data_IF_136493711545
#
_entry.id   IF_136493711545
#
_cell.length_a   1.000
_cell.length_b   1.000
_cell.length_c   1.000
_cell.angle_alpha   90.00
_cell.angle_beta   90.00
_cell.angle_gamma   90.00
#
_symmetry.space_group_name_H-M   'P 1'
#
loop_
_entity.id
_entity.type
_entity.pdbx_description
1 polymer ?
#
# COMPACT_ATOMS: atom_id res chain seq x y z
N UNK A 1 -23.63 -23.24 11.10
CA UNK A 1 -23.76 -21.76 10.96
C UNK A 1 -22.49 -21.05 11.42
N UNK A 2 -21.63 -20.46 10.88
CA UNK A 2 -21.06 -19.64 11.40
C UNK A 2 -20.93 -18.10 11.77
N UNK A 3 -21.34 -18.07 12.67
CA UNK A 3 -21.38 -16.44 13.33
C UNK A 3 -20.26 -15.87 12.46
N UNK A 4 -20.16 -14.98 11.53
CA UNK A 4 -19.17 -14.04 10.85
C UNK A 4 -19.57 -12.94 12.02
N UNK A 5 -18.70 -12.95 12.70
CA UNK A 5 -18.46 -11.40 13.84
C UNK A 5 -18.31 -10.49 12.59
N UNK A 6 -19.30 -9.76 12.35
CA UNK A 6 -19.37 -8.23 12.43
C UNK A 6 -18.57 -7.93 12.88
N UNK A 7 -17.22 -7.82 12.93
CA UNK A 7 -15.89 -6.38 13.27
C UNK A 7 -16.48 -5.36 12.79
N UNK A 8 -17.43 -4.79 14.18
CA UNK A 8 -18.12 -3.59 13.75
C UNK A 8 -17.03 -2.11 13.82
N UNK A 9 -17.07 -1.96 13.17
CA UNK A 9 -15.49 -0.57 12.97
C UNK A 9 -15.55 -0.26 14.69
N UNK A 10 -14.51 0.53 14.94
CA UNK A 10 -14.36 0.39 16.24
C UNK A 10 -15.48 2.17 16.54
N UNK A 11 -15.81 2.39 17.57
CA UNK A 11 -16.94 3.43 17.44
C UNK A 11 -16.08 4.32 17.14
N UNK A 12 -15.09 4.94 17.99
CA UNK A 12 -14.13 6.14 17.65
C UNK A 12 -14.01 6.55 16.15
N UNK A 13 -13.89 5.31 15.50
CA UNK A 13 -13.86 5.47 13.89
C UNK A 13 -14.71 6.71 13.31
N UNK A 14 -16.22 6.02 13.18
CA UNK A 14 -17.02 7.27 12.80
C UNK A 14 -17.21 8.63 13.91
N UNK A 15 -16.70 8.03 14.70
CA UNK A 15 -17.24 9.55 15.73
C UNK A 15 -16.15 10.57 15.00
N UNK A 16 -14.83 10.17 14.96
CA UNK A 16 -13.48 10.65 14.50
C UNK A 16 -13.70 11.79 13.27
N UNK A 17 -14.21 10.82 12.64
CA UNK A 17 -14.66 11.18 11.01
C UNK A 17 -16.27 12.23 11.20
N UNK A 18 -16.62 12.04 12.04
CA UNK A 18 -17.71 12.79 12.40
C UNK A 18 -17.72 14.27 13.23
N UNK A 19 -16.64 14.01 13.79
CA UNK A 19 -16.59 15.18 14.10
C UNK A 19 -15.46 16.43 13.38
N UNK A 20 -14.42 15.64 12.73
CA UNK A 20 -13.56 16.50 11.40
C UNK A 20 -14.24 16.57 10.68
N UNK A 21 -15.49 15.90 9.96
CA UNK A 21 -16.43 17.22 8.94
C UNK A 21 -17.26 18.14 9.39
N UNK A 22 -18.21 17.83 10.90
CA UNK A 22 -18.44 18.82 11.34
C UNK A 22 -17.66 20.42 11.95
N UNK A 23 -16.16 19.81 11.94
CA UNK A 23 -15.07 20.81 12.04
C UNK A 23 -14.69 21.49 10.85
N UNK A 24 -14.90 21.13 9.80
CA UNK A 24 -14.42 20.86 8.84
C UNK A 24 -15.00 21.59 8.16
N UNK A 25 -16.73 21.55 8.26
CA UNK A 25 -18.05 22.30 7.69
C UNK A 25 -17.98 23.79 8.33
N UNK A 26 -17.97 23.63 9.88
CA UNK A 26 -18.07 24.83 10.50
C UNK A 26 -16.79 25.71 10.06
N UNK A 27 -15.31 25.41 10.30
CA UNK A 27 -14.44 26.34 9.69
C UNK A 27 -14.43 26.80 8.23
N UNK A 28 -15.09 25.79 7.46
CA UNK A 28 -15.17 26.74 6.09
C UNK A 28 -16.34 27.40 5.80
N UNK A 29 -17.54 27.57 6.75
CA UNK A 29 -18.54 28.20 7.05
C UNK A 29 -17.83 29.67 7.39
N UNK A 30 -16.84 29.92 9.08
CA UNK A 30 -15.96 30.81 8.87
C UNK A 30 -14.79 31.69 7.99
N UNK A 31 -14.71 30.79 7.42
CA UNK A 31 -13.18 31.18 6.48
C UNK A 31 -14.04 31.66 5.08
N UNK A 32 -14.78 31.24 4.89
CA UNK A 32 -15.70 31.88 3.30
C UNK A 32 -15.65 31.39 2.11
N UNK A 33 -15.79 31.18 1.33
CA UNK A 33 -16.07 30.67 -0.44
C UNK A 33 -14.33 30.96 -0.69
N UNK A 34 -14.30 32.14 -0.33
CA UNK A 34 -12.73 32.66 -1.50
C UNK A 34 -11.77 31.86 -1.10
N UNK A 35 -11.56 31.36 -0.01
CA UNK A 35 -10.61 31.10 1.01
C UNK A 35 -10.51 29.69 1.03
N UNK A 36 -11.86 28.98 1.11
CA UNK A 36 -12.50 27.35 1.09
C UNK A 36 -11.62 27.52 0.04
N UNK A 37 -12.18 27.47 -1.75
CA UNK A 37 -11.97 27.36 -3.17
C UNK A 37 -10.33 27.42 -2.63
N UNK A 38 -9.62 28.47 -2.35
CA UNK A 38 -8.09 29.07 -2.60
C UNK A 38 -7.37 27.26 -2.30
N UNK A 39 -8.15 26.99 -0.72
CA UNK A 39 -7.41 26.08 0.06
C UNK A 39 -7.72 25.09 -0.52
N UNK A 40 -8.61 24.01 -1.41
CA UNK A 40 -9.06 23.52 -2.39
C UNK A 40 -7.60 23.33 -3.23
N UNK A 41 -7.47 24.53 -4.36
CA UNK A 41 -6.37 24.58 -5.30
C UNK A 41 -4.95 24.42 -4.19
N UNK A 42 -4.94 24.75 -3.58
CA UNK A 42 -3.92 24.39 -2.52
C UNK A 42 -3.89 23.47 -2.29
N UNK A 43 -4.68 22.26 -1.96
CA UNK A 43 -4.50 20.72 -1.83
C UNK A 43 -4.00 20.08 -3.02
N UNK A 44 -5.17 20.44 -4.21
CA UNK A 44 -4.61 19.77 -5.39
C UNK A 44 -3.35 20.14 -5.56
N UNK A 45 -2.79 21.04 -5.73
CA UNK A 45 -1.55 21.86 -6.18
C UNK A 45 -0.56 20.84 -4.93
N UNK A 46 -0.99 20.79 -3.72
CA UNK A 46 -0.28 20.07 -2.79
C UNK A 46 0.36 18.39 -3.45
N UNK A 47 -0.99 18.01 -3.61
CA UNK A 47 -1.12 16.46 -4.30
C UNK A 47 -0.50 16.37 -5.53
N UNK A 48 -0.54 17.22 -6.46
CA UNK A 48 0.70 17.27 -7.87
C UNK A 48 2.08 17.34 -7.47
N UNK A 49 2.13 18.59 -6.93
CA UNK A 49 3.46 18.77 -6.12
C UNK A 49 4.29 17.85 -5.42
N UNK A 50 3.62 16.97 -4.52
CA UNK A 50 4.07 16.20 -3.97
C UNK A 50 4.53 15.01 -4.20
N UNK A 51 4.02 14.48 -5.41
CA UNK A 51 4.35 13.35 -6.49
C UNK A 51 5.14 14.22 -7.37
N UNK A 52 5.46 15.61 -7.67
CA UNK A 52 6.46 15.35 -8.86
C UNK A 52 7.71 16.21 -8.17
N UNK A 53 7.51 16.79 -6.98
CA UNK A 53 8.55 17.90 -5.81
C UNK A 53 9.47 16.41 -5.08
N UNK A 54 8.38 15.44 -4.84
CA UNK A 54 8.77 14.54 -3.45
C UNK A 54 10.71 14.40 -3.37
N UNK A 55 10.60 13.29 -4.43
CA UNK A 55 12.25 12.78 -4.83
C UNK A 55 13.21 13.92 -4.78
N UNK A 56 12.79 14.92 -4.66
CA UNK A 56 13.99 16.32 -5.00
C UNK A 56 14.32 16.96 -3.33
N UNK A 57 13.33 16.58 -2.77
CA UNK A 57 13.44 16.90 -1.30
C UNK A 57 14.41 15.74 -0.46
N UNK A 58 14.60 14.63 -0.85
CA UNK A 58 15.25 13.20 -0.32
C UNK A 58 16.58 13.72 0.31
N UNK A 59 17.26 14.50 0.02
CA UNK A 59 18.38 15.00 0.48
C UNK A 59 18.66 15.41 1.64
N UNK A 60 16.99 16.37 1.90
CA UNK A 60 17.03 17.47 3.33
C UNK A 60 16.40 16.57 4.15
N UNK A 61 15.83 14.89 3.84
CA UNK A 61 15.28 14.06 4.99
C UNK A 61 15.86 12.95 5.82
N UNK A 62 17.28 12.99 5.87
CA UNK A 62 17.94 11.93 6.06
C UNK A 62 18.39 11.95 7.95
N UNK A 63 17.65 13.16 8.53
CA UNK A 63 17.35 13.45 10.25
C UNK A 63 16.61 12.46 10.65
N UNK A 64 15.62 11.35 9.93
CA UNK A 64 14.61 10.53 10.54
C UNK A 64 15.03 8.99 10.81
N UNK A 65 16.59 8.73 9.84
CA UNK A 65 16.91 6.99 9.99
C UNK A 65 16.04 6.34 9.80
N UNK A 66 15.01 6.57 8.25
CA UNK A 66 14.25 6.30 7.42
C UNK A 66 14.84 5.49 6.19
N UNK A 67 14.28 4.05 5.54
CA UNK A 67 14.84 4.01 4.58
C UNK A 67 14.49 4.52 3.43
N UNK A 68 15.85 4.61 2.24
CA UNK A 68 15.61 4.99 1.45
C UNK A 68 13.99 5.47 0.56
N UNK A 69 13.83 4.07 0.37
CA UNK A 69 12.13 4.21 -0.41
C UNK A 69 11.14 5.08 0.49
N UNK A 70 11.60 5.74 1.66
CA UNK A 70 9.83 6.17 2.42
C UNK A 70 10.57 7.54 2.06
N UNK A 71 11.92 7.77 2.09
CA UNK A 71 12.22 9.62 2.03
C UNK A 71 11.44 10.43 0.86
N UNK A 72 11.56 9.63 -0.18
CA UNK A 72 10.43 10.09 -1.11
C UNK A 72 9.05 10.60 -0.60
N UNK A 73 8.37 9.75 -0.78
CA UNK A 73 7.02 9.45 0.15
C UNK A 73 6.68 10.55 1.08
N UNK A 74 8.03 10.97 2.18
CA UNK A 74 7.49 11.74 2.94
C UNK A 74 8.26 13.15 3.11
N UNK A 75 9.06 12.90 2.18
CA UNK A 75 9.10 14.36 1.02
C UNK A 75 8.50 15.16 0.28
N UNK A 76 7.47 13.86 -0.12
CA UNK A 76 6.28 14.36 -0.96
C UNK A 76 5.44 15.22 -0.18
N UNK A 77 5.12 14.35 1.39
CA UNK A 77 3.98 14.41 2.65
C UNK A 77 4.76 15.85 2.60
N UNK A 78 6.00 16.28 3.46
CA UNK A 78 5.94 17.27 3.56
C UNK A 78 5.90 18.57 2.50
N UNK A 79 6.03 18.45 1.52
CA UNK A 79 6.20 19.54 0.32
C UNK A 79 5.04 19.85 0.09
N UNK A 80 3.79 18.93 0.30
CA UNK A 80 2.17 18.66 0.40
C UNK A 80 1.74 19.52 1.00
N UNK A 81 2.29 19.42 2.69
CA UNK A 81 1.99 20.26 3.29
C UNK A 81 2.40 21.83 3.67
N UNK A 82 3.49 21.70 3.47
CA UNK A 82 4.27 23.40 3.01
C UNK A 82 3.40 24.10 2.03
N UNK A 83 2.98 23.45 0.73
CA UNK A 83 2.44 24.20 -0.45
C UNK A 83 0.91 24.57 0.28
N UNK A 84 0.18 23.45 0.91
CA UNK A 84 -1.30 23.85 1.26
C UNK A 84 -0.97 24.70 2.27
N UNK A 85 -0.44 24.72 3.38
CA UNK A 85 -0.20 25.42 4.13
C UNK A 85 0.15 27.07 3.99
N UNK A 86 0.63 27.15 2.90
CA UNK A 86 1.94 28.26 2.50
C UNK A 86 0.07 28.78 1.58
N UNK A 87 -0.07 28.08 1.03
CA UNK A 87 -1.49 28.98 -0.28
C UNK A 87 -2.75 29.19 0.73
N UNK A 88 -2.88 28.22 1.85
CA UNK A 88 -3.97 28.55 3.25
C UNK A 88 -3.66 29.73 3.85
N UNK A 89 -2.43 29.83 4.34
CA UNK A 89 -2.11 31.31 4.57
C UNK A 89 -2.24 32.49 4.49
N UNK A 90 -1.54 32.31 2.80
CA UNK A 90 -1.32 33.72 1.72
C UNK A 90 -2.86 33.98 1.72
N UNK A 91 -4.10 32.86 1.44
CA UNK A 91 -5.24 33.27 1.18
C UNK A 91 -5.72 33.96 2.47
N UNK A 92 -5.41 33.20 3.50
CA UNK A 92 -6.06 34.20 4.94
C UNK A 92 -5.47 35.45 4.62
N UNK A 93 -4.27 36.15 4.28
CA UNK A 93 -3.88 37.57 4.29
C UNK A 93 -4.58 38.26 3.17
N UNK A 94 -4.88 37.60 2.03
CA UNK A 94 -5.22 38.00 0.90
C UNK A 94 -6.59 38.72 0.71
N UNK A 95 -7.48 37.22 0.76
CA UNK A 95 -9.25 37.07 1.16
C UNK A 95 -9.65 37.63 2.69
N UNK A 96 -10.62 38.76 1.98
CA UNK A 96 -11.56 39.17 3.18
C UNK A 96 -12.56 37.79 4.12
N UNK A 97 -13.24 37.79 5.17
CA UNK A 97 -13.77 36.92 6.27
C UNK A 97 -15.02 36.84 5.41
N UNK A 98 -16.15 35.63 5.76
CA UNK A 98 -17.51 36.02 5.92
C UNK A 98 -17.96 36.97 6.65
N UNK A 99 -17.23 36.80 7.87
CA UNK A 99 -17.50 38.32 9.00
C UNK A 99 -17.50 39.36 8.37
N UNK A 100 -16.87 39.52 7.26
CA UNK A 100 -16.92 41.53 6.56
C UNK A 100 -17.35 41.73 5.91
N UNK A 101 -18.64 40.67 5.14
CA UNK A 101 -20.15 41.32 4.59
C UNK A 101 -21.18 41.60 5.11
N UNK A 102 -21.43 43.01 4.68
CA UNK A 102 -22.32 43.90 5.69
C UNK A 102 -23.84 43.80 5.49
N UNK A 103 -24.17 42.48 4.57
CA UNK A 103 -25.83 42.55 4.40
C UNK A 103 -25.82 40.88 5.12
N UNK A 104 -26.89 40.53 5.74
CA UNK A 104 -27.07 39.33 6.57
C UNK A 104 -27.30 38.03 5.58
N UNK A 105 -28.17 38.37 4.49
CA UNK A 105 -28.46 37.56 3.55
C UNK A 105 -27.35 37.20 2.06
N UNK A 106 -26.51 37.92 1.81
CA UNK A 106 -25.14 37.76 1.55
C UNK A 106 -24.24 37.19 2.17
N UNK A 107 -24.47 37.33 4.00
CA UNK A 107 -23.59 36.89 4.58
C UNK A 107 -23.68 34.69 4.95
N UNK A 108 -25.27 34.78 4.65
CA UNK A 108 -25.79 33.35 4.51
C UNK A 108 -25.08 32.68 3.73
N UNK A 109 -25.57 33.44 1.71
CA UNK A 109 -25.42 32.55 0.95
C UNK A 109 -23.62 32.16 0.74
N UNK A 110 -22.85 33.05 1.40
CA UNK A 110 -21.24 33.38 1.38
C UNK A 110 -20.95 32.03 2.33
N UNK A 111 -21.79 31.96 3.61
CA UNK A 111 -21.32 31.28 4.81
C UNK A 111 -21.53 29.57 4.34
N UNK A 112 -22.94 29.41 3.90
CA UNK A 112 -23.19 28.21 3.38
C UNK A 112 -22.58 27.43 2.30
N UNK A 113 -21.76 28.14 0.99
CA UNK A 113 -21.02 27.90 0.33
C UNK A 113 -20.17 27.54 0.68
N UNK A 114 -18.73 28.46 1.79
CA UNK A 114 -18.00 28.11 2.85
C UNK A 114 -18.09 26.43 3.57
N UNK A 115 -19.41 26.38 3.64
CA UNK A 115 -19.26 25.04 4.20
C UNK A 115 -19.61 24.21 3.03
N UNK A 116 -19.87 24.18 2.46
CA UNK A 116 -20.24 23.03 1.38
C UNK A 116 -18.82 23.22 0.85
N UNK A 117 -17.89 23.88 0.33
CA UNK A 117 -16.54 24.06 0.52
C UNK A 117 -15.65 23.05 1.31
N UNK A 118 -16.16 24.02 2.90
CA UNK A 118 -15.71 23.15 3.82
C UNK A 118 -15.48 21.45 4.02
N UNK A 119 -17.17 21.53 4.14
CA UNK A 119 -17.44 19.42 3.90
C UNK A 119 -16.77 18.61 2.51
N UNK A 120 -16.15 19.44 1.37
CA UNK A 120 -15.60 19.01 0.13
C UNK A 120 -14.51 18.27 0.70
N UNK A 121 -13.24 19.57 1.31
CA UNK A 121 -12.16 19.59 1.80
C UNK A 121 -11.97 18.43 2.56
N UNK A 122 -13.42 18.58 3.85
CA UNK A 122 -12.78 17.44 5.10
C UNK A 122 -12.86 16.07 4.16
N UNK A 123 -14.06 15.52 3.46
CA UNK A 123 -14.85 14.57 2.53
C UNK A 123 -12.53 14.54 1.87
N UNK A 124 -12.16 15.31 0.83
CA UNK A 124 -11.20 15.08 0.32
C UNK A 124 -10.10 14.79 1.32
N UNK A 125 -9.58 15.32 2.74
CA UNK A 125 -8.96 14.44 3.82
C UNK A 125 -9.22 13.23 3.86
N UNK A 126 -9.98 12.97 4.25
CA UNK A 126 -10.96 11.65 5.04
C UNK A 126 -10.67 10.44 3.68
N UNK A 127 -11.05 11.27 2.62
CA UNK A 127 -10.88 9.99 1.05
C UNK A 127 -9.16 10.14 1.00
N UNK A 128 -8.16 10.91 1.04
CA UNK A 128 -6.64 10.69 1.24
C UNK A 128 -6.33 9.31 2.28
N UNK A 129 -6.71 9.54 3.27
CA UNK A 129 -6.60 9.02 4.90
C UNK A 129 -7.08 7.64 4.66
N UNK A 130 -8.20 7.73 4.09
CA UNK A 130 -8.84 5.93 3.90
C UNK A 130 -7.58 5.01 2.51
N UNK A 131 -7.40 6.22 1.60
CA UNK A 131 -6.80 5.09 0.43
C UNK A 131 -5.31 4.86 1.36
N UNK A 132 -4.36 5.95 1.79
CA UNK A 132 -3.23 5.48 2.77
C UNK A 132 -3.58 4.33 3.51
N UNK A 133 -4.77 4.30 4.43
CA UNK A 133 -4.81 3.02 5.35
C UNK A 133 -4.89 1.80 4.22
N UNK A 134 -5.54 1.57 3.00
CA UNK A 134 -6.01 0.54 2.72
C UNK A 134 -4.63 0.19 1.64
N UNK A 135 -3.63 1.23 1.36
CA UNK A 135 -2.11 0.98 0.96
C UNK A 135 -1.49 0.12 1.98
N UNK A 136 -1.16 0.58 3.24
CA UNK A 136 -0.41 0.15 4.42
C UNK A 136 -1.40 -0.84 4.81
N UNK A 137 -2.21 -0.91 4.93
CA UNK A 137 -2.80 -1.93 5.69
C UNK A 137 -3.35 -3.31 4.50
N UNK A 138 -2.80 -3.01 3.40
CA UNK A 138 -2.52 -4.45 2.36
C UNK A 138 -1.34 -4.84 2.36
N UNK A 139 -0.04 -4.13 2.76
CA UNK A 139 0.71 -4.58 3.29
C UNK A 139 0.69 -5.14 4.58
N UNK A 140 0.37 -4.30 5.67
CA UNK A 140 0.51 -5.01 7.14
C UNK A 140 -0.52 -6.82 7.05
N UNK A 141 -1.39 -6.85 6.13
CA UNK A 141 -2.00 -7.61 5.99
C UNK A 141 -1.10 -8.95 4.67
N UNK A 142 -0.41 -8.59 3.96
CA UNK A 142 0.35 -9.42 3.75
C UNK A 142 1.35 -9.74 4.54
N UNK A 143 2.01 -9.40 5.01
CA UNK A 143 3.05 -9.29 6.35
C UNK A 143 2.41 -10.20 7.35
N UNK A 144 1.12 -10.24 7.83
CA UNK A 144 0.80 -11.06 8.47
C UNK A 144 -0.01 -12.50 8.40
N UNK A 145 -0.38 -12.59 6.50
CA UNK A 145 -0.84 -13.88 6.08
C UNK A 145 0.70 -15.05 5.74
N UNK A 146 1.88 -13.92 5.23
CA UNK A 146 2.98 -14.99 5.48
C UNK A 146 3.61 -15.30 6.94
N UNK A 147 2.79 -14.61 7.63
CA UNK A 147 3.38 -14.59 9.50
C UNK A 147 3.21 -16.16 9.62
N UNK A 148 1.72 -15.74 9.25
CA UNK A 148 0.83 -17.36 9.73
C UNK A 148 0.74 -18.73 8.67
N UNK A 149 1.20 -18.38 7.32
CA UNK A 149 1.68 -19.58 7.08
C UNK A 149 2.73 -19.96 7.26
N UNK A 150 4.01 -19.61 7.89
CA UNK A 150 5.03 -20.19 8.61
C UNK A 150 4.77 -20.87 9.73
N UNK A 151 3.83 -20.14 10.33
CA UNK A 151 3.51 -20.93 12.14
C UNK A 151 2.79 -21.67 11.49
N UNK A 152 1.55 -22.15 10.63
CA UNK A 152 1.04 -23.00 10.09
C UNK A 152 1.90 -24.37 9.67
N UNK A 153 3.14 -24.05 9.08
CA UNK A 153 4.07 -24.74 7.77
C UNK A 153 4.92 -25.60 9.46
N UNK A 154 5.03 -24.89 10.18
CA UNK A 154 5.83 -25.40 11.64
C UNK A 154 4.69 -25.80 12.51
N UNK A 155 3.59 -26.45 12.35
CA UNK A 155 2.30 -27.29 12.93
C UNK A 155 2.45 -26.31 14.52
N UNK A 156 2.27 -25.27 14.85
CA UNK A 156 1.84 -24.43 15.82
C UNK A 156 1.20 -23.85 15.76
N UNK A 157 -0.30 -24.16 15.05
CA UNK A 157 -1.43 -23.31 14.91
C UNK A 157 -1.80 -22.58 16.06
N UNK A 158 -1.80 -22.84 17.14
CA UNK A 158 -2.15 -21.98 18.36
C UNK A 158 -1.63 -20.75 18.68
N UNK A 159 -0.49 -20.51 17.92
CA UNK A 159 0.36 -19.40 18.35
C UNK A 159 -0.22 -18.39 16.76
N UNK A 160 -1.34 -18.68 16.57
CA UNK A 160 -1.99 -17.81 15.80
C UNK A 160 -1.62 -16.16 15.84
N UNK A 161 -0.74 -15.09 14.79
CA UNK A 161 -0.73 -13.94 15.04
C UNK A 161 -1.73 -13.32 14.65
N UNK A 162 -2.02 -12.33 15.43
CA UNK A 162 -3.39 -11.46 15.98
C UNK A 162 -2.83 -10.41 14.63
N UNK A 163 -4.11 -10.23 14.04
CA UNK A 163 -3.85 -8.92 12.88
C UNK A 163 -3.47 -7.31 13.31
N UNK A 164 -2.52 -7.30 12.64
CA UNK A 164 -2.54 -5.83 13.01
C UNK A 164 -3.69 -4.60 13.21
N UNK A 165 -3.61 -3.67 13.82
CA UNK A 165 -4.52 -2.70 13.84
C UNK A 165 -5.11 -2.04 12.31
N UNK A 166 -3.84 -2.31 11.68
CA UNK A 166 -4.33 -1.55 10.18
C UNK A 166 -4.78 -2.45 9.18
N UNK A 167 -4.63 -3.57 9.62
CA UNK A 167 -5.36 -5.02 8.69
C UNK A 167 -7.06 -4.62 9.21
N UNK A 168 -7.38 -4.59 10.49
CA UNK A 168 -8.36 -4.47 10.95
C UNK A 168 -9.42 -3.02 10.35
N UNK A 169 -8.54 -2.23 10.72
CA UNK A 169 -8.83 -0.75 10.24
C UNK A 169 -9.75 -0.42 8.86
N UNK A 170 -8.29 -1.15 8.02
CA UNK A 170 -8.45 -1.33 6.74
C UNK A 170 -9.67 -2.26 6.31
N UNK A 171 -10.21 -3.31 6.54
CA UNK A 171 -11.04 -4.20 6.26
C UNK A 171 -12.89 -3.81 6.84
N UNK A 172 -12.40 -3.40 7.63
CA UNK A 172 -13.60 -1.91 8.63
C UNK A 172 -13.98 -1.14 7.25
N UNK A 173 -13.06 -0.33 6.70
CA UNK A 173 -13.55 0.92 5.71
C UNK A 173 -14.08 -0.47 4.41
N UNK A 174 -13.11 -1.20 4.13
CA UNK A 174 -13.48 -1.66 3.04
C UNK A 174 -15.18 -2.33 3.02
N UNK A 175 -15.57 -3.38 4.37
CA UNK A 175 -17.22 -3.09 4.53
C UNK A 175 -18.20 -2.46 4.62
N UNK A 176 -17.51 -1.42 4.58
CA UNK A 176 -18.59 -0.11 4.84
C UNK A 176 -18.97 0.54 3.58
N UNK A 177 -20.42 0.97 3.69
CA UNK A 177 -20.87 1.60 2.38
C UNK A 177 -20.07 2.57 1.92
N UNK A 178 -19.42 3.55 3.26
CA UNK A 178 -18.80 4.78 2.50
C UNK A 178 -16.98 4.00 1.59
N UNK A 179 -16.95 2.63 1.63
CA UNK A 179 -15.89 1.94 1.31
C UNK A 179 -15.98 1.77 -0.22
N UNK A 180 -17.27 1.17 -0.64
CA UNK A 180 -17.76 0.94 -1.77
C UNK A 180 -17.61 2.24 -3.11
N UNK A 181 -17.53 3.63 -2.01
CA UNK A 181 -17.68 4.76 -3.25
C UNK A 181 -16.05 5.26 -3.18
N UNK A 182 -15.71 5.17 -2.13
CA UNK A 182 -14.13 5.21 -1.88
C UNK A 182 -13.33 4.79 -3.01
N UNK A 183 -13.53 3.31 -2.71
CA UNK A 183 -12.39 2.73 -3.78
C UNK A 183 -12.81 2.63 -5.79
N UNK A 184 -14.23 3.15 -5.67
CA UNK A 184 -14.33 4.12 -7.28
C UNK A 184 -13.46 5.12 -7.40
N UNK A 185 -13.07 6.03 -6.24
CA UNK A 185 -12.54 7.17 -6.80
C UNK A 185 -11.38 6.98 -6.76
N UNK A 186 -10.90 5.71 -6.30
CA UNK A 186 -8.98 5.81 -5.97
C UNK A 186 -8.59 5.67 -6.73
N UNK A 187 -7.30 6.70 -7.00
CA UNK A 187 -6.55 7.20 -7.89
C UNK A 187 -5.49 5.83 -8.27
N UNK A 188 -5.49 4.73 -7.73
CA UNK A 188 -4.49 3.82 -7.68
C UNK A 188 -5.06 2.34 -8.65
N UNK A 189 -4.68 1.82 -9.42
CA UNK A 189 -5.27 0.96 -10.10
C UNK A 189 -5.23 -0.66 -9.06
N UNK A 190 -6.70 -1.19 -9.05
CA UNK A 190 -6.87 -2.32 -7.97
C UNK A 190 -5.37 -3.18 -8.47
N UNK A 191 -4.89 -3.78 -8.98
CA UNK A 191 -4.27 -4.09 -9.30
C UNK A 191 -2.64 -3.82 -8.20
N UNK A 192 -2.37 -2.92 -7.81
CA UNK A 192 -1.65 -2.58 -7.11
C UNK A 192 -1.55 -2.67 -5.65
N UNK A 193 -2.80 -3.21 -5.20
CA UNK A 193 -2.92 -3.93 -3.44
C UNK A 193 -2.26 -5.34 -4.01
N UNK A 194 -3.35 -6.25 -4.82
CA UNK A 194 -2.84 -7.53 -4.44
C UNK A 194 -0.76 -7.21 -4.66
N UNK A 195 -0.56 -6.56 -5.21
CA UNK A 195 0.95 -6.82 -5.64
C UNK A 195 1.41 -6.58 -4.24
N UNK A 196 1.32 -5.41 -3.75
CA UNK A 196 1.83 -5.03 -2.22
C UNK A 196 1.59 -6.02 -1.20
N UNK A 197 0.24 -6.65 -1.35
CA UNK A 197 0.16 -8.13 -0.61
C UNK A 197 1.12 -9.15 -0.62
N UNK A 198 1.48 -9.77 -1.49
CA UNK A 198 2.07 -10.67 -2.04
C UNK A 198 3.70 -10.26 -1.87
N UNK A 199 4.07 -9.05 -2.09
CA UNK A 199 4.95 -8.81 -1.35
C UNK A 199 5.52 -8.86 0.43
N UNK A 200 4.47 -8.30 0.86
CA UNK A 200 4.24 -8.67 2.16
C UNK A 200 4.37 -10.00 2.53
N UNK A 201 3.98 -10.79 1.64
CA UNK A 201 4.00 -12.23 2.17
C UNK A 201 4.79 -12.99 2.25
N UNK A 202 5.91 -12.53 0.52
CA UNK A 202 6.75 -12.83 0.43
C UNK A 202 8.03 -12.48 1.53
N UNK A 203 7.93 -11.06 1.80
CA UNK A 203 8.76 -10.98 2.70
C UNK A 203 8.96 -11.89 4.50
N UNK A 204 8.12 -12.02 4.37
CA UNK A 204 7.69 -13.35 5.94
C UNK A 204 7.59 -14.31 5.60
N UNK A 205 7.59 -15.28 5.30
CA UNK A 205 7.87 -16.31 4.28
C UNK A 205 9.40 -16.45 3.59
N UNK A 206 9.78 -17.49 4.30
CA UNK A 206 11.10 -18.31 3.63
C UNK A 206 11.31 -19.11 2.97
N UNK A 207 10.03 -19.87 2.58
CA UNK A 207 10.12 -20.31 1.49
C UNK A 207 9.47 -20.00 0.19
N UNK A 208 8.88 -19.30 0.63
CA UNK A 208 8.24 -17.88 -0.54
C UNK A 208 9.93 -17.34 -1.09
N UNK A 209 10.45 -16.88 0.20
CA UNK A 209 11.97 -15.96 -0.42
C UNK A 209 12.60 -17.15 -0.98
N UNK A 210 13.18 -18.34 -0.96
CA UNK A 210 13.97 -18.92 -1.30
C UNK A 210 13.49 -19.45 -2.67
N UNK A 211 11.69 -19.36 -2.32
CA UNK A 211 11.82 -19.89 -4.26
C UNK A 211 11.39 -18.58 -5.24
N UNK A 212 11.32 -17.23 -4.79
CA UNK A 212 11.50 -15.99 -5.09
C UNK A 212 13.24 -15.63 -5.79
N UNK A 213 13.79 -16.15 -5.02
CA UNK A 213 15.66 -16.30 -4.91
C UNK A 213 16.00 -17.11 -6.02
N UNK A 214 15.13 -18.54 -6.35
CA UNK A 214 15.47 -19.14 -7.18
C UNK A 214 14.63 -19.28 -8.37
N UNK A 215 13.88 -18.05 -9.02
CA UNK A 215 13.37 -18.01 -9.77
C UNK A 215 13.93 -17.54 -10.69
N UNK A 216 14.16 -17.99 -11.89
CA UNK A 216 15.19 -17.68 -13.36
C UNK A 216 14.73 -16.01 -13.76
N UNK A 217 14.49 -15.68 -13.48
CA UNK A 217 14.07 -14.31 -13.72
C UNK A 217 14.79 -13.40 -13.26
N UNK A 218 15.38 -14.20 -11.78
CA UNK A 218 16.49 -13.38 -10.96
C UNK A 218 17.52 -13.49 -11.33
N UNK A 219 18.09 -13.96 -12.41
CA UNK A 219 18.81 -14.49 -12.70
C UNK A 219 20.34 -13.15 -13.06
N UNK A 220 18.93 -12.21 -13.91
CA UNK A 220 19.99 -11.16 -14.42
C UNK A 220 19.96 -10.33 -12.80
N UNK A 221 19.29 -10.46 -11.73
CA UNK A 221 19.74 -9.42 -10.58
C UNK A 221 20.38 -9.82 -9.56
N UNK A 222 20.57 -10.96 -9.70
CA UNK A 222 21.53 -12.14 -8.55
C UNK A 222 22.60 -12.13 -9.28
N UNK A 223 23.36 -11.85 -10.31
CA UNK A 223 25.11 -11.55 -11.20
C UNK A 223 25.01 -9.76 -10.31
N UNK A 224 23.76 -9.19 -9.89
CA UNK A 224 24.49 -7.92 -10.00
C UNK A 224 25.42 -7.65 -8.81
N UNK A 225 26.92 -7.02 -9.44
CA UNK A 225 27.76 -7.13 -8.20
C UNK A 225 27.02 -6.53 -6.20
N UNK A 226 26.29 -5.55 -6.92
CA UNK A 226 25.54 -4.77 -5.17
C UNK A 226 24.74 -6.22 -4.67
N UNK A 227 24.20 -6.94 -5.73
CA UNK A 227 23.00 -8.00 -4.98
C UNK A 227 23.79 -8.90 -4.38
N UNK A 228 25.45 -9.90 -4.91
CA UNK A 228 26.00 -10.40 -4.81
C UNK A 228 26.86 -10.05 -3.05
N UNK A 229 27.12 -8.66 -3.20
CA UNK A 229 27.57 -7.94 -1.85
C UNK A 229 26.31 -8.51 -0.55
N UNK A 230 25.27 -8.09 -0.97
CA UNK A 230 24.13 -8.38 0.20
C UNK A 230 23.96 -9.45 0.27
N UNK A 231 23.98 -10.51 -0.31
CA UNK A 231 23.89 -11.90 -0.29
C UNK A 231 25.18 -12.23 0.95
N UNK A 232 26.33 -11.93 0.77
CA UNK A 232 27.51 -12.55 1.47
C UNK A 232 27.70 -11.14 3.06
N UNK A 233 26.73 -10.42 2.99
CA UNK A 233 26.53 -9.73 4.18
C UNK A 233 26.42 -10.07 5.53
N UNK A 234 26.71 -10.68 6.55
CA UNK A 234 26.70 -11.07 7.84
C UNK A 234 25.85 -10.50 8.93
N UNK A 235 25.56 -9.26 8.80
CA UNK A 235 24.62 -8.51 9.98
C UNK A 235 23.29 -8.61 8.79
N UNK A 236 23.10 -8.21 7.56
CA UNK A 236 22.04 -8.52 6.53
C UNK A 236 21.21 -9.95 6.73
N UNK A 237 22.44 -10.86 7.05
CA UNK A 237 21.84 -12.57 6.86
C UNK A 237 21.19 -12.70 8.46
N UNK A 238 22.26 -12.25 9.25
CA UNK A 238 20.97 -12.15 11.01
C UNK A 238 20.00 -11.75 10.68
N UNK A 239 19.95 -10.10 10.52
CA UNK A 239 18.84 -9.83 10.19
C UNK A 239 17.64 -10.17 9.29
N UNK A 240 17.59 -11.13 8.47
CA UNK A 240 17.02 -11.66 7.39
C UNK A 240 16.38 -13.07 8.44
N UNK A 241 17.13 -13.79 8.94
CA UNK A 241 17.31 -14.67 9.90
C UNK A 241 16.25 -14.59 11.18
N UNK A 242 16.86 -13.23 11.96
CA UNK A 242 15.92 -12.85 13.13
C UNK A 242 14.40 -12.72 13.06
N UNK A 243 14.08 -12.29 10.96
CA UNK A 243 12.63 -11.84 10.39
C UNK A 243 12.45 -10.45 11.06
N UNK A 244 13.81 -9.43 11.12
CA UNK A 244 13.95 -7.83 11.50
C UNK A 244 13.71 -7.18 9.79
N UNK A 245 12.44 -7.47 9.18
CA UNK A 245 12.44 -6.57 8.11
C UNK A 245 12.54 -5.19 7.95
N UNK A 246 12.39 -4.80 9.33
CA UNK A 246 12.75 -3.04 9.38
C UNK A 246 14.32 -2.57 9.18
N UNK A 247 14.89 -3.78 10.03
CA UNK A 247 16.58 -3.81 9.98
C UNK A 247 17.14 -3.96 8.85
N UNK A 248 16.78 -4.78 8.06
CA UNK A 248 16.78 -5.36 6.68
C UNK A 248 16.80 -4.07 5.99
N UNK A 249 15.71 -3.82 5.80
CA UNK A 249 15.35 -2.57 4.91
C UNK A 249 16.29 -0.44 5.10
N UNK A 250 16.58 -0.92 6.71
CA UNK A 250 17.26 0.48 6.86
C UNK A 250 18.39 -0.21 6.54
N UNK A 251 19.29 -0.99 6.10
CA UNK A 251 20.85 -1.59 5.89
C UNK A 251 21.33 -0.26 4.76
N UNK A 252 22.34 -0.03 4.97
CA UNK A 252 23.32 0.88 4.16
C UNK A 252 23.21 0.23 2.91
N UNK A 253 23.75 -0.82 2.96
CA UNK A 253 23.97 -1.57 1.41
C UNK A 253 23.08 -1.89 0.76
N UNK A 254 21.84 -2.48 1.04
CA UNK A 254 20.40 -2.54 0.88
C UNK A 254 19.87 -0.92 0.01
N UNK A 255 19.92 -0.10 0.83
CA UNK A 255 19.38 1.03 0.46
C UNK A 255 20.32 1.44 -1.00
N UNK A 256 21.68 1.35 -1.23
CA UNK A 256 22.95 1.66 -1.78
C UNK A 256 22.11 0.79 -2.90
N UNK A 257 21.63 -0.84 -2.86
CA UNK A 257 21.11 -1.21 -4.31
C UNK A 257 20.40 -1.00 -4.42
N UNK A 258 19.00 -0.38 -3.62
CA UNK A 258 17.81 -0.14 -4.07
C UNK A 258 17.81 1.31 -5.16
N UNK A 259 18.71 2.25 -4.80
CA UNK A 259 19.40 3.55 -5.20
C UNK A 259 20.08 3.18 -6.70
N UNK A 260 20.09 2.23 -7.59
CA UNK A 260 21.25 1.80 -8.01
C UNK A 260 20.07 1.69 -9.21
N UNK A 261 20.89 2.80 -10.88
CA UNK A 261 19.92 2.82 -11.63
C UNK A 261 20.02 1.75 -12.41
N UNK A 262 20.82 0.60 -12.74
CA UNK A 262 21.09 -0.45 -13.42
C UNK A 262 20.16 -1.43 -12.75
N UNK A 263 19.91 -1.69 -11.28
CA UNK A 263 19.25 -2.79 -10.86
C UNK A 263 17.88 -2.23 -10.97
N UNK A 264 17.37 -0.78 -10.92
CA UNK A 264 16.22 -0.18 -10.97
C UNK A 264 15.44 -0.75 -12.83
N UNK A 265 16.49 -0.34 -13.55
CA UNK A 265 16.08 -0.57 -15.21
C UNK A 265 16.02 -2.23 -15.08
N UNK A 266 16.53 -2.91 -14.68
CA UNK A 266 16.61 -4.62 -14.31
C UNK A 266 15.39 -4.99 -13.81
N UNK A 267 14.81 -4.50 -12.66
CA UNK A 267 13.76 -4.54 -11.86
C UNK A 267 12.30 -4.36 -13.03
N UNK A 268 12.71 -3.43 -13.98
CA UNK A 268 11.53 -2.89 -14.95
C UNK A 268 10.89 -3.69 -15.78
N UNK A 269 11.85 -4.59 -16.09
CA UNK A 269 11.57 -5.13 -17.25
C UNK A 269 10.94 -6.84 -16.88
N UNK A 270 11.44 -7.06 -15.40
CA UNK A 270 10.45 -8.10 -14.70
C UNK A 270 9.23 -8.23 -14.47
N UNK A 271 8.40 -8.80 -14.72
CA UNK A 271 7.07 -9.30 -14.23
C UNK A 271 6.56 -9.67 -12.92
N UNK A 272 6.51 -8.93 -12.05
CA UNK A 272 6.94 -8.79 -10.75
C UNK A 272 5.61 -9.62 -10.36
N UNK A 273 4.41 -9.83 -10.33
CA UNK A 273 3.16 -10.50 -10.53
C UNK A 273 3.34 -11.43 -10.71
N UNK A 274 3.72 -12.04 -11.96
CA UNK A 274 4.13 -13.85 -12.27
C UNK A 274 5.08 -13.80 -11.12
N UNK A 275 6.04 -13.45 -10.65
CA UNK A 275 7.78 -14.14 -9.68
C UNK A 275 6.92 -14.32 -8.48
N UNK A 276 5.61 -12.97 -7.96
CA UNK A 276 5.38 -13.08 -6.65
C UNK A 276 4.50 -14.19 -6.83
N UNK A 277 3.21 -14.64 -7.44
CA UNK A 277 2.63 -15.37 -7.67
C UNK A 277 3.45 -16.71 -7.80
N UNK A 278 4.49 -17.10 -8.52
CA UNK A 278 5.37 -18.27 -8.51
C UNK A 278 6.12 -18.27 -7.28
N UNK A 279 6.59 -17.64 -6.49
CA UNK A 279 7.03 -17.98 -5.65
C UNK A 279 6.05 -18.27 -4.50
N UNK A 280 5.09 -17.62 -4.02
CA UNK A 280 3.88 -18.16 -3.06
C UNK A 280 2.83 -19.67 -3.47
N UNK A 281 3.75 -20.27 -4.81
CA UNK A 281 3.20 -21.61 -4.78
C UNK A 281 1.87 -21.33 -5.56
N UNK A 282 1.53 -19.96 -5.89
CA UNK A 282 -0.16 -19.81 -6.13
C UNK A 282 0.44 -20.74 -7.73
N UNK A 283 -0.57 -21.63 -8.18
CA UNK A 283 0.00 -21.73 -9.60
C UNK A 283 -0.78 -21.21 -10.76
N UNK A 284 -0.15 -21.43 -11.43
CA UNK A 284 -0.33 -20.21 -13.14
C UNK A 284 -1.46 -21.24 -13.53
N UNK A 285 -2.62 -20.90 -14.05
CA UNK A 285 -3.54 -21.42 -14.50
C UNK A 285 -2.62 -22.39 -16.02
N UNK A 286 -3.27 -22.99 -15.74
CA UNK A 286 -2.40 -24.18 -16.54
C UNK A 286 -1.07 -25.09 -16.57
N UNK A 287 -0.52 -25.30 -15.08
CA UNK A 287 0.59 -25.85 -14.42
C UNK A 287 0.10 -26.19 -13.35
N UNK A 288 0.49 -27.75 -13.75
CA UNK A 288 -0.03 -28.78 -12.37
C UNK A 288 1.10 -28.99 -11.33
N UNK A 289 0.22 -28.91 -9.90
CA UNK A 289 0.82 -28.76 -8.70
C UNK A 289 2.21 -29.15 -8.46
N UNK A 290 3.07 -29.13 -8.17
CA UNK A 290 4.17 -29.54 -7.77
C UNK A 290 4.06 -30.55 -7.02
N UNK A 291 4.19 -31.96 -7.11
CA UNK A 291 4.05 -33.23 -6.13
C UNK A 291 3.12 -33.87 -6.58
N UNK A 292 2.44 -34.19 -7.72
CA UNK A 292 2.07 -35.28 -8.40
C UNK A 292 2.82 -36.39 -8.97
N UNK A 293 3.24 -37.27 -8.60
CA UNK A 293 4.01 -38.07 -8.99
C UNK A 293 3.05 -38.65 -10.37
N UNK A 294 4.29 -38.47 -11.37
CA UNK A 294 3.81 -38.56 -12.71
C UNK A 294 2.82 -40.12 -13.16
N UNK A 295 1.90 -40.10 -13.16
CA UNK A 295 0.87 -40.87 -13.41
C UNK A 295 1.54 -41.85 -14.82
N UNK A 296 2.05 -43.22 -13.84
CA UNK A 296 2.46 -44.00 -14.46
C UNK A 296 1.87 -44.31 -16.46
N UNK A 297 2.77 -43.89 -17.42
CA UNK A 297 2.10 -44.33 -18.44
C UNK A 297 1.97 -45.81 -18.23
N UNK A 298 0.65 -45.78 -18.54
CA UNK A 298 0.04 -47.32 -18.94
C UNK A 298 0.45 -47.86 -20.47
N UNK A 299 1.01 -49.21 -20.34
CA UNK A 299 1.72 -49.63 -21.66
C UNK A 299 0.81 -50.03 -22.33
N UNK A 300 1.24 -49.52 -23.76
CA UNK A 300 -0.25 -50.08 -24.91
C UNK A 300 -0.73 -51.23 -24.82
N UNK A 301 -1.76 -51.43 -24.66
CA UNK A 301 -2.54 -52.58 -24.88
C UNK A 301 -2.46 -53.12 -26.36
N UNK A 302 -1.64 -54.41 -26.96
CA UNK A 302 -1.54 -55.27 -27.66
C UNK A 302 -2.52 -55.71 -28.34
N UNK A 303 -3.44 -54.98 -29.62
CA UNK A 303 -4.33 -55.88 -30.04
C UNK A 303 -3.27 -56.94 -31.18
N UNK A 304 -3.76 -58.08 -30.65
CA UNK A 304 -3.65 -59.06 -31.60
C UNK A 304 -4.76 -59.74 -32.47
N UNK A 305 -4.61 -59.44 -33.82
CA UNK A 305 -5.43 -59.78 -34.46
C UNK A 305 -5.78 -61.34 -34.61
N UNK A 306 -6.53 -61.99 -35.03
CA UNK A 306 -7.12 -63.47 -34.76
C UNK A 306 -6.03 -64.31 -35.83
N UNK A 307 -6.83 -65.77 -36.10
CA UNK A 307 -6.73 -66.64 -36.85
C UNK A 307 -7.14 -67.95 -36.36
N UNK A 308 -8.62 -68.64 -37.22
CA UNK A 308 -8.89 -69.62 -38.09
C UNK A 308 -8.82 -71.16 -36.84
N UNK A 309 -9.89 -71.21 -36.78
CA UNK A 309 -10.23 -72.75 -36.56
C UNK A 309 -10.36 -73.78 -37.58
N UNK A 310 -10.04 -75.26 -37.75
CA UNK A 310 -10.12 -76.06 -39.16
C UNK A 310 -11.39 -75.97 -39.09
#
# INVERSE_FOLDING_TARGET
>A
MNAAISQEIPPWVPLSAGVWLLTSTWLGWRRGVVRQAASLVGLALAIAAGFWLGPLIEPIVPALGLPNFLRPLLGGCLVGVLIWGGVSTLSHIIFRKTEDQGFGLIRLFYGFSGAVLGLLSGLTVLALAAWGVRFFGSFAEGLHQGTKSVIQAKGRPHLAAEPAPLVFLKKSIEDSAAGALLWKLDPLSPAVYPRIQKMGQVLTNPAARDRLLADPSMDALSRNAKILALKSDPELQEALRAGNVWEVLRHPKVQLAAADAQLLTQFRTIDLDKILDRALGVALPGTPPPGTPAEKATPPTRQGGGRSKP
#
